data_IF_634644528748
#
_entry.id   IF_634644528748
#
_cell.length_a   1.000
_cell.length_b   1.000
_cell.length_c   1.000
_cell.angle_alpha   90.00
_cell.angle_beta   90.00
_cell.angle_gamma   90.00
#
_symmetry.space_group_name_H-M   'P 1'
#
loop_
_entity.id
_entity.type
_entity.pdbx_description
1 polymer ?
#
# COMPACT_ATOMS: atom_id res chain seq x y z
N UNK A 1 -0.07 -14.42 23.21
CA UNK A 1 -0.78 -13.50 22.61
C UNK A 1 0.09 -11.86 22.58
N UNK A 2 0.55 -11.03 21.70
CA UNK A 2 1.69 -10.26 21.94
C UNK A 2 0.37 -8.96 23.05
N UNK A 3 1.18 -8.28 23.91
CA UNK A 3 -0.14 -6.90 24.22
C UNK A 3 -0.64 -6.24 23.43
N UNK A 4 -0.01 -6.21 22.92
CA UNK A 4 -0.38 -4.82 21.21
C UNK A 4 -1.73 -5.70 20.68
N UNK A 5 -1.46 -7.10 20.48
CA UNK A 5 -2.35 -7.92 19.82
C UNK A 5 -3.53 -7.41 20.41
N UNK A 6 -4.12 -8.22 21.52
CA UNK A 6 -5.33 -8.11 22.84
C UNK A 6 -5.75 -6.87 22.65
N UNK A 7 -5.11 -5.68 22.86
CA UNK A 7 -5.88 -4.37 23.03
C UNK A 7 -6.12 -3.80 21.72
N UNK A 8 -5.22 -4.54 20.30
CA UNK A 8 -5.98 -3.75 19.27
C UNK A 8 -6.95 -4.48 19.00
N UNK A 9 -6.99 -5.80 19.20
CA UNK A 9 -8.54 -6.92 19.49
C UNK A 9 -9.59 -6.58 20.15
N UNK A 10 -9.39 -5.86 21.29
CA UNK A 10 -10.82 -5.81 21.88
C UNK A 10 -11.14 -4.50 21.61
N UNK A 11 -10.13 -3.30 21.23
CA UNK A 11 -10.82 -2.25 20.97
C UNK A 11 -11.37 -2.26 19.20
N UNK A 12 -11.07 -3.06 18.66
CA UNK A 12 -11.49 -3.42 17.40
C UNK A 12 -11.06 -2.36 16.09
N UNK A 13 -9.79 -1.75 16.17
CA UNK A 13 -8.89 -0.88 15.37
C UNK A 13 -8.67 -1.62 14.52
N UNK A 14 -8.29 -1.09 13.05
CA UNK A 14 -7.83 -1.51 11.94
C UNK A 14 -6.09 -0.72 11.82
N UNK A 15 -5.72 -1.16 10.60
CA UNK A 15 -4.86 0.01 10.23
C UNK A 15 -5.75 0.77 8.95
N UNK A 16 -5.13 2.09 9.08
CA UNK A 16 -5.58 3.11 8.56
C UNK A 16 -6.54 3.77 9.49
N UNK A 17 -7.08 2.89 10.74
CA UNK A 17 -8.17 3.85 11.96
C UNK A 17 -7.08 4.98 12.59
N UNK A 18 -7.80 6.40 13.07
CA UNK A 18 -6.92 7.39 13.61
C UNK A 18 -7.25 6.71 15.04
N UNK A 19 -6.27 6.74 15.98
CA UNK A 19 -6.52 6.25 16.71
C UNK A 19 -5.71 6.99 18.06
N UNK A 20 -6.03 7.23 19.21
CA UNK A 20 -5.48 8.03 20.68
C UNK A 20 -4.62 6.77 21.39
N UNK A 21 -3.52 7.13 21.11
CA UNK A 21 -2.95 6.12 22.48
C UNK A 21 -2.71 6.84 24.11
N UNK A 22 -2.72 6.63 25.36
CA UNK A 22 -2.55 7.32 26.17
C UNK A 22 -1.47 6.35 27.24
N UNK A 23 -0.19 6.48 27.34
CA UNK A 23 1.16 5.65 28.42
C UNK A 23 1.53 6.82 29.24
N UNK A 24 1.49 6.88 30.09
CA UNK A 24 2.33 7.40 31.18
C UNK A 24 2.30 9.31 31.29
N UNK A 25 1.19 9.33 31.04
CA UNK A 25 0.63 10.71 31.16
C UNK A 25 1.31 11.39 29.67
N UNK A 26 1.53 10.76 28.82
CA UNK A 26 1.63 11.09 27.11
C UNK A 26 0.78 10.40 26.55
N UNK A 27 0.27 11.32 25.62
CA UNK A 27 -1.05 11.03 24.53
C UNK A 27 -0.45 11.35 23.34
N UNK A 28 -0.77 10.43 22.46
CA UNK A 28 -0.33 10.16 21.10
C UNK A 28 -1.56 9.92 19.96
N UNK A 29 -1.54 10.58 18.83
CA UNK A 29 -2.94 10.63 18.06
C UNK A 29 -2.31 10.50 16.93
N UNK A 30 -2.43 9.60 15.75
CA UNK A 30 -2.50 9.09 14.38
C UNK A 30 -3.04 8.12 13.89
N UNK A 31 -2.59 8.05 12.60
CA UNK A 31 -3.44 6.52 11.84
C UNK A 31 -2.55 5.62 12.62
N UNK A 32 -3.09 4.43 12.83
CA UNK A 32 -2.11 2.98 12.71
C UNK A 32 -1.74 2.71 11.75
N UNK A 33 -0.68 2.18 11.28
CA UNK A 33 0.18 1.96 10.86
C UNK A 33 0.30 0.41 10.65
N UNK A 34 0.51 -0.14 9.68
CA UNK A 34 0.74 -1.66 9.67
C UNK A 34 1.62 -2.57 10.88
N UNK A 35 2.27 -3.26 11.38
CA UNK A 35 2.73 -3.84 12.22
C UNK A 35 4.12 -4.22 11.15
N UNK A 36 5.51 -4.16 11.33
CA UNK A 36 6.49 -4.72 10.51
C UNK A 36 7.06 -5.74 10.82
N UNK A 37 7.22 -6.73 10.30
CA UNK A 37 8.51 -8.08 10.93
C UNK A 37 9.64 -7.59 11.60
N UNK A 38 9.74 -6.30 11.57
CA UNK A 38 11.30 -5.43 12.16
C UNK A 38 10.76 -5.22 13.42
N UNK A 39 9.46 -4.88 13.93
CA UNK A 39 8.93 -4.05 15.02
C UNK A 39 9.00 -4.82 15.99
N UNK A 40 9.31 -4.87 17.49
CA UNK A 40 9.12 -5.64 18.47
C UNK A 40 7.03 -6.36 18.26
N UNK A 41 7.28 -7.07 19.08
CA UNK A 41 5.85 -7.39 19.44
C UNK A 41 4.49 -6.56 20.18
N UNK A 42 4.86 -5.88 20.73
CA UNK A 42 4.30 -4.89 21.58
C UNK A 42 4.49 -3.25 20.94
N UNK A 43 4.91 -3.07 20.00
CA UNK A 43 4.87 -1.80 18.85
C UNK A 43 3.95 -1.47 18.20
N UNK A 44 3.15 -0.25 18.74
CA UNK A 44 2.34 0.04 18.08
C UNK A 44 2.70 1.48 16.86
N UNK A 45 2.78 1.05 15.99
CA UNK A 45 3.05 2.26 14.78
C UNK A 45 2.47 2.82 14.81
N UNK A 46 2.37 4.68 14.89
CA UNK A 46 1.24 5.37 14.45
C UNK A 46 2.21 6.19 13.50
N UNK A 47 1.15 7.11 12.18
CA UNK A 47 1.59 8.38 11.52
C UNK A 47 0.94 9.11 11.79
N UNK A 48 1.69 10.60 12.52
CA UNK A 48 1.51 11.41 13.20
C UNK A 48 0.76 12.36 12.05
N UNK A 49 0.04 13.43 12.25
CA UNK A 49 -0.46 14.62 11.61
C UNK A 49 0.63 15.29 10.89
N UNK A 50 1.69 15.32 11.13
CA UNK A 50 2.69 15.94 10.95
C UNK A 50 3.53 14.74 9.44
N UNK A 51 3.64 14.07 9.63
CA UNK A 51 3.65 12.71 8.32
C UNK A 51 4.72 11.76 9.00
N UNK A 52 4.69 12.04 10.08
CA UNK A 52 6.25 11.19 10.77
C UNK A 52 5.54 10.30 11.61
N UNK A 53 6.00 8.89 11.09
CA UNK A 53 5.90 7.65 11.74
C UNK A 53 6.94 7.39 13.11
N UNK A 54 5.87 6.93 14.32
CA UNK A 54 6.28 6.97 15.39
C UNK A 54 5.71 5.60 15.83
N UNK A 55 6.94 4.53 16.63
CA UNK A 55 6.58 3.66 17.64
C UNK A 55 6.28 3.76 18.70
N UNK A 56 5.17 3.26 19.25
CA UNK A 56 4.70 3.35 21.22
C UNK A 56 4.80 2.11 21.43
N UNK A 57 5.64 1.34 22.56
CA UNK A 57 5.69 0.51 23.28
C UNK A 57 4.60 0.72 24.13
N UNK A 58 3.69 -0.91 23.88
CA UNK A 58 2.52 -0.51 24.72
C UNK A 58 2.70 -1.80 25.57
N UNK A 59 1.57 -1.55 26.74
CA UNK A 59 1.59 -2.64 28.27
C UNK A 59 0.89 -2.82 28.46
N UNK A 60 0.27 -3.11 29.54
CA UNK A 60 -1.00 -3.49 30.16
C UNK A 60 -2.00 -2.28 30.63
N UNK A 61 -1.34 -1.54 30.65
CA UNK A 61 -1.20 0.22 31.45
C UNK A 61 -1.55 0.97 29.91
N UNK A 62 -1.48 0.76 29.10
CA UNK A 62 -1.83 1.53 27.77
C UNK A 62 -2.85 1.95 27.36
N UNK A 63 -4.03 2.59 27.36
CA UNK A 63 -5.00 2.85 26.94
C UNK A 63 -5.21 3.37 25.29
N UNK A 64 -5.62 3.00 24.92
CA UNK A 64 -5.81 3.06 22.94
C UNK A 64 -7.41 3.08 22.74
N UNK A 65 -7.96 4.20 21.91
CA UNK A 65 -9.16 4.79 21.79
C UNK A 65 -9.26 5.42 20.53
N UNK A 66 -10.24 4.57 19.73
CA UNK A 66 -10.57 4.90 17.91
C UNK A 66 -11.46 6.48 17.86
N UNK A 67 -10.57 7.07 17.40
CA UNK A 67 -11.34 8.77 16.91
C UNK A 67 -12.33 8.66 15.73
N UNK A 68 -11.37 7.66 14.84
CA UNK A 68 -12.21 7.99 13.61
C UNK A 68 -11.67 6.65 12.47
N UNK A 69 -12.42 5.85 11.64
CA UNK A 69 -11.98 4.89 11.25
C UNK A 69 -11.76 5.47 9.85
N UNK A 70 -10.97 4.37 9.59
CA UNK A 70 -10.11 4.51 8.54
C UNK A 70 -10.99 4.10 7.05
N UNK A 71 -11.42 5.22 5.95
CA UNK A 71 -11.85 5.52 4.79
C UNK A 71 -10.66 4.62 4.02
N UNK A 72 -11.18 3.27 3.42
CA UNK A 72 -10.62 2.66 1.97
C UNK A 72 -11.14 3.93 1.02
N UNK A 73 -9.74 4.67 0.37
CA UNK A 73 -10.31 5.11 -1.25
C UNK A 73 -10.86 3.95 -1.95
N UNK A 74 -11.74 4.06 -3.05
CA UNK A 74 -11.92 3.20 -4.21
C UNK A 74 -11.03 3.66 -4.70
N UNK A 75 -9.95 3.12 -5.59
CA UNK A 75 -9.74 3.39 -6.84
C UNK A 75 -10.54 4.21 -8.32
N UNK A 76 -9.91 5.65 -7.62
CA UNK A 76 -10.03 6.26 -9.12
C UNK A 76 -10.10 5.16 -10.46
N UNK A 77 -11.35 4.90 -11.07
CA UNK A 77 -11.01 4.01 -12.55
C UNK A 77 -10.63 5.37 -13.50
N UNK A 78 -9.77 5.55 -13.84
CA UNK A 78 -9.45 6.55 -15.04
C UNK A 78 -9.90 6.09 -16.15
N UNK A 79 -10.71 6.58 -16.87
CA UNK A 79 -11.16 6.37 -18.68
C UNK A 79 -9.56 6.06 -19.33
N UNK A 80 -9.21 4.91 -19.77
CA UNK A 80 -8.16 4.65 -20.35
C UNK A 80 -8.53 5.25 -21.71
N UNK A 81 -8.04 5.97 -22.35
CA UNK A 81 -7.86 6.43 -23.50
C UNK A 81 -7.36 5.41 -24.65
N UNK A 82 -8.14 5.75 -25.87
CA UNK A 82 -8.02 4.77 -27.08
C UNK A 82 -8.18 5.23 -28.25
N UNK A 83 -7.61 5.62 -29.04
CA UNK A 83 -7.74 5.94 -30.74
C UNK A 83 -7.13 4.49 -31.66
N UNK A 84 -8.18 4.78 -32.53
CA UNK A 84 -8.45 3.45 -33.75
C UNK A 84 -7.00 3.76 -33.87
N UNK A 85 -6.45 5.26 -34.74
CA UNK A 85 -5.55 5.37 -35.24
C UNK A 85 -4.26 4.88 -34.88
N UNK A 86 -3.97 4.51 -33.76
CA UNK A 86 -2.64 3.89 -32.94
C UNK A 86 -2.47 2.32 -32.84
N UNK A 87 -1.72 2.18 -33.16
CA UNK A 87 -1.46 0.59 -32.54
C UNK A 87 -1.53 0.38 -31.33
N UNK A 88 -1.77 -0.66 -30.63
CA UNK A 88 -2.03 -1.32 -30.16
C UNK A 88 -0.67 -2.26 -29.28
N UNK A 89 0.19 -1.95 -28.24
CA UNK A 89 0.84 -2.33 -27.77
C UNK A 89 0.37 -3.37 -26.35
N UNK A 90 1.02 -4.61 -26.46
CA UNK A 90 0.91 -5.37 -25.08
C UNK A 90 1.78 -4.99 -24.07
N UNK A 91 1.80 -4.37 -22.91
CA UNK A 91 2.97 -4.96 -21.76
C UNK A 91 2.58 -5.98 -21.00
N UNK A 92 3.43 -6.79 -21.35
CA UNK A 92 3.71 -8.34 -20.14
C UNK A 92 4.22 -7.79 -19.24
N UNK A 93 3.76 -7.89 -17.98
CA UNK A 93 4.40 -7.76 -16.11
C UNK A 93 4.62 -9.04 -15.93
N UNK A 94 6.21 -8.97 -15.80
CA UNK A 94 7.23 -10.47 -15.45
C UNK A 94 7.70 -9.98 -13.51
N UNK A 95 7.16 -8.80 -12.72
CA UNK A 95 7.58 -8.50 -11.79
C UNK A 95 8.06 -7.15 -11.99
N UNK A 96 9.22 -6.78 -11.40
CA UNK A 96 9.38 -5.52 -11.34
C UNK A 96 8.26 -4.20 -10.99
N UNK A 97 8.82 -3.08 -10.74
CA UNK A 97 7.55 -2.00 -10.71
C UNK A 97 7.88 -0.99 -11.77
N UNK A 98 7.50 -0.86 -12.80
CA UNK A 98 7.71 0.23 -13.85
C UNK A 98 7.27 1.88 -13.68
N UNK A 99 6.29 1.29 -12.93
CA UNK A 99 5.41 2.97 -12.62
C UNK A 99 4.70 2.10 -11.60
N UNK A 100 4.37 3.33 -10.59
CA UNK A 100 3.82 3.19 -9.36
C UNK A 100 3.11 4.52 -8.51
N UNK A 101 2.25 4.67 -7.64
CA UNK A 101 2.14 6.16 -7.14
C UNK A 101 1.99 5.63 -5.36
N UNK A 102 2.13 6.79 -5.18
CA UNK A 102 2.06 6.98 -3.59
C UNK A 102 1.01 7.32 -2.71
N UNK A 103 0.93 6.67 -1.89
CA UNK A 103 -0.62 7.00 -1.24
C UNK A 103 -0.15 7.94 0.12
N UNK A 104 0.47 8.96 -0.14
CA UNK A 104 0.56 9.90 1.05
C UNK A 104 0.30 10.22 2.44
N UNK A 105 -1.03 9.76 2.38
CA UNK A 105 -1.92 8.86 3.78
C UNK A 105 -1.35 8.26 4.42
N UNK A 106 -0.83 6.73 3.69
CA UNK A 106 -0.58 5.59 4.78
C UNK A 106 1.36 5.83 4.54
N UNK A 107 1.29 6.41 3.18
CA UNK A 107 2.93 6.27 2.65
C UNK A 107 3.67 5.04 2.02
N UNK A 108 2.10 4.26 1.71
CA UNK A 108 2.29 3.02 0.91
C UNK A 108 2.67 3.27 -0.56
N UNK A 109 3.47 2.77 -0.98
CA UNK A 109 3.80 2.45 -2.77
C UNK A 109 3.26 1.33 -2.91
N UNK A 110 2.17 1.79 -4.53
CA UNK A 110 1.10 0.64 -5.00
C UNK A 110 1.65 0.47 -6.59
N UNK A 111 2.04 -0.51 -6.77
CA UNK A 111 2.74 -0.96 -8.27
C UNK A 111 1.73 -0.80 -8.89
N UNK A 112 1.87 -0.25 -10.29
CA UNK A 112 0.65 0.33 -11.34
C UNK A 112 0.93 -1.28 -12.35
N UNK A 113 -0.35 -1.85 -12.40
CA UNK A 113 -0.27 -3.18 -13.48
C UNK A 113 -1.22 -3.34 -14.79
N UNK A 114 -2.53 -2.48 -14.19
CA UNK A 114 -3.25 -1.95 -15.34
C UNK A 114 -3.20 -1.17 -16.33
N UNK A 115 -3.68 -0.99 -17.36
CA UNK A 115 -3.98 0.18 -18.35
C UNK A 115 -4.16 0.81 -17.53
N UNK A 116 -5.32 1.33 -16.54
CA UNK A 116 -6.27 2.22 -16.18
C UNK A 116 -4.73 2.70 -15.27
N UNK A 117 -3.81 1.66 -13.97
CA UNK A 117 -2.90 2.40 -13.57
C UNK A 117 -1.59 3.45 -14.09
N UNK A 118 -1.49 2.72 -15.13
CA UNK A 118 -0.59 3.51 -16.41
C UNK A 118 -1.15 4.64 -17.03
N UNK A 119 -2.54 4.83 -17.05
CA UNK A 119 -2.97 5.93 -17.81
C UNK A 119 -3.31 6.97 -16.24
N UNK A 120 -3.45 6.61 -15.08
CA UNK A 120 -3.34 7.10 -14.10
C UNK A 120 -1.65 7.71 -13.99
N UNK A 121 -0.42 7.01 -13.69
CA UNK A 121 0.96 6.99 -13.29
C UNK A 121 1.79 7.60 -14.46
N UNK A 122 1.48 7.21 -15.66
CA UNK A 122 2.24 7.35 -16.92
C UNK A 122 1.36 8.05 -18.42
N UNK A 123 0.38 9.30 -18.16
CA UNK A 123 -0.76 9.41 -18.94
C UNK A 123 0.08 9.05 -20.41
N UNK A 124 1.03 9.83 -20.78
CA UNK A 124 2.35 10.55 -22.14
C UNK A 124 2.02 9.27 -22.60
N UNK A 125 2.11 8.11 -22.20
CA UNK A 125 2.11 6.18 -23.06
C UNK A 125 1.40 6.36 -24.35
N UNK A 126 0.16 6.78 -23.64
CA UNK A 126 -1.47 7.26 -24.48
C UNK A 126 -1.04 8.02 -25.60
N UNK A 127 -0.44 9.02 -25.86
CA UNK A 127 0.20 9.83 -26.99
C UNK A 127 0.54 9.23 -28.00
N UNK A 128 1.30 7.71 -27.76
CA UNK A 128 1.88 7.18 -28.72
C UNK A 128 1.95 6.04 -28.90
N UNK A 129 0.28 5.48 -28.36
CA UNK A 129 -0.50 4.06 -28.75
C UNK A 129 -1.28 3.99 -27.73
N UNK A 130 -1.92 2.47 -28.07
CA UNK A 130 -3.50 1.99 -27.37
C UNK A 130 -2.45 1.13 -26.52
N UNK A 131 -2.61 0.99 -25.11
CA UNK A 131 -1.60 -0.15 -24.02
C UNK A 131 -2.63 -1.16 -23.70
N UNK A 132 -2.38 -2.41 -23.68
CA UNK A 132 -3.10 -3.18 -22.91
C UNK A 132 -2.08 -4.08 -22.28
N UNK A 133 -2.21 -4.06 -20.66
CA UNK A 133 -1.39 -4.17 -19.78
C UNK A 133 -1.53 -5.50 -19.57
N UNK A 134 -0.97 -7.09 -19.12
CA UNK A 134 -1.35 -8.03 -18.15
C UNK A 134 0.16 -8.90 -17.62
N UNK A 135 -0.27 -8.84 -16.31
CA UNK A 135 0.70 -9.13 -15.34
C UNK A 135 0.80 -11.16 -15.54
N UNK A 136 2.21 -11.12 -16.02
CA UNK A 136 2.54 -12.70 -16.46
C UNK A 136 2.83 -13.30 -15.15
N UNK A 137 3.81 -12.45 -14.53
CA UNK A 137 4.31 -12.60 -13.26
C UNK A 137 4.50 -11.99 -11.96
N UNK A 138 4.58 -12.04 -11.04
CA UNK A 138 5.45 -11.05 -9.85
C UNK A 138 6.40 -11.24 -9.07
N UNK A 139 7.85 -12.20 -9.92
CA UNK A 139 8.78 -12.33 -9.24
C UNK A 139 9.85 -10.87 -8.77
N UNK A 140 10.51 -11.05 -8.23
CA UNK A 140 11.65 -10.69 -8.19
C UNK A 140 12.69 -11.49 -9.32
N UNK A 141 13.55 -10.56 -10.24
CA UNK A 141 14.78 -11.10 -11.64
C UNK A 141 15.58 -12.16 -10.85
N UNK A 142 15.92 -11.65 -9.91
CA UNK A 142 16.51 -12.87 -9.05
C UNK A 142 16.40 -14.11 -8.40
N UNK A 143 15.06 -14.41 -8.79
CA UNK A 143 14.11 -15.23 -8.19
C UNK A 143 14.01 -16.13 -9.88
N UNK A 144 13.66 -15.72 -10.92
CA UNK A 144 13.36 -15.89 -12.66
C UNK A 144 14.10 -17.10 -12.82
N UNK A 145 13.58 -18.21 -13.38
CA UNK A 145 14.26 -19.63 -13.51
C UNK A 145 13.63 -19.72 -15.35
N UNK A 146 14.46 -21.11 -15.93
CA UNK A 146 14.25 -21.27 -17.33
C UNK A 146 12.98 -21.38 -17.95
N UNK A 147 11.46 -21.96 -16.59
CA UNK A 147 10.85 -22.83 -17.27
C UNK A 147 9.45 -21.11 -16.85
N UNK A 148 10.24 -20.06 -16.49
CA UNK A 148 9.48 -18.81 -16.61
C UNK A 148 9.77 -17.98 -18.24
N UNK A 149 10.62 -18.40 -18.60
CA UNK A 149 11.66 -18.29 -19.98
C UNK A 149 10.62 -18.56 -20.92
N UNK A 150 10.70 -20.28 -20.52
CA UNK A 150 10.07 -20.79 -22.24
C UNK A 150 8.70 -20.24 -22.01
N UNK A 151 7.90 -19.94 -20.95
CA UNK A 151 6.35 -19.73 -21.02
C UNK A 151 5.85 -18.05 -21.73
N UNK A 152 7.01 -17.39 -21.61
CA UNK A 152 7.34 -15.87 -21.94
C UNK A 152 7.03 -16.17 -23.65
N UNK A 153 8.17 -16.89 -24.10
CA UNK A 153 8.24 -16.97 -25.51
C UNK A 153 6.46 -17.82 -26.18
#
# INVERSE_FOLDING_TARGET
>A
MSIRKEILERVGAKEGDVIRIKKEGRTYEGILMPHHEFSDENIVTIKLRNGYNIGVEVNRDTKIEILEKGKEKEKLKVKVPFDPKKKTISILGTGGTIACYVDYRTGAVHPAYSADDLAFSAPEIFDVCNVRARIVYQLLSENMEVDHWKRLA
#
